data_IF_446226625054
#
_entry.id   IF_446226625054
#
_cell.length_a   1.000
_cell.length_b   1.000
_cell.length_c   1.000
_cell.angle_alpha   90.00
_cell.angle_beta   90.00
_cell.angle_gamma   90.00
#
_symmetry.space_group_name_H-M   'P 1'
#
loop_
_entity.id
_entity.type
_entity.pdbx_description
1 polymer ?
#
# COMPACT_ATOMS: atom_id res chain seq x y z
N UNK A 1 24.82 -12.13 -14.45
CA UNK A 1 23.82 -13.25 -13.95
C UNK A 1 22.73 -12.90 -12.34
N UNK A 2 21.83 -13.13 -12.13
CA UNK A 2 21.77 -13.16 -10.63
C UNK A 2 21.10 -15.19 -10.56
N UNK A 3 21.93 -14.90 -8.95
CA UNK A 3 22.39 -16.27 -8.52
C UNK A 3 21.15 -15.81 -7.24
N UNK A 4 20.81 -16.89 -7.09
CA UNK A 4 20.04 -17.21 -5.85
C UNK A 4 20.38 -18.21 -4.95
N UNK A 5 20.75 -18.02 -3.83
CA UNK A 5 20.91 -19.42 -2.46
C UNK A 5 19.90 -19.89 -2.17
N UNK A 6 19.89 -20.95 -1.56
CA UNK A 6 18.82 -21.59 -1.01
C UNK A 6 18.85 -21.29 0.59
N UNK A 7 17.71 -21.23 0.50
CA UNK A 7 17.24 -20.92 2.33
C UNK A 7 17.93 -21.91 3.50
N UNK A 8 18.30 -21.27 4.48
CA UNK A 8 19.06 -22.25 5.70
C UNK A 8 20.59 -22.65 5.28
N UNK A 9 21.02 -22.01 3.99
CA UNK A 9 22.06 -23.17 3.86
C UNK A 9 23.55 -21.51 4.20
N UNK A 10 24.68 -21.79 4.14
CA UNK A 10 25.51 -20.38 4.22
C UNK A 10 25.68 -19.56 3.34
N UNK A 11 25.03 -19.92 1.79
CA UNK A 11 24.68 -18.93 0.62
C UNK A 11 23.37 -18.51 0.21
N UNK A 12 22.72 -18.94 1.38
CA UNK A 12 21.10 -17.98 1.03
C UNK A 12 21.30 -16.59 1.01
N UNK A 13 20.03 -16.81 0.08
CA UNK A 13 19.84 -15.31 -0.56
C UNK A 13 18.49 -14.66 0.73
N UNK A 14 18.98 -13.60 1.56
CA UNK A 14 18.42 -13.23 2.65
C UNK A 14 17.62 -11.96 2.45
N UNK A 15 16.23 -11.85 2.70
CA UNK A 15 15.53 -10.79 2.38
C UNK A 15 14.79 -10.22 3.97
N UNK A 16 14.87 -8.94 4.14
CA UNK A 16 14.19 -8.91 5.72
C UNK A 16 12.96 -7.67 5.43
N UNK A 17 11.69 -8.03 6.32
CA UNK A 17 10.98 -7.68 5.47
C UNK A 17 10.69 -6.38 6.78
N UNK A 18 10.81 -5.40 6.98
CA UNK A 18 10.16 -4.21 7.74
C UNK A 18 8.64 -3.85 7.91
N UNK A 19 8.14 -4.58 8.78
CA UNK A 19 6.38 -4.55 8.40
C UNK A 19 6.03 -6.27 8.25
N UNK A 20 5.27 -6.61 9.03
CA UNK A 20 4.46 -8.18 8.59
C UNK A 20 3.47 -8.41 8.52
N UNK A 21 2.70 -7.16 7.89
CA UNK A 21 0.95 -7.33 7.71
C UNK A 21 0.69 -8.39 6.71
N UNK A 22 0.02 -8.07 6.47
CA UNK A 22 -1.59 -9.01 5.40
C UNK A 22 -0.12 -8.96 3.95
N UNK A 23 -0.17 -7.91 3.58
CA UNK A 23 0.83 -7.81 2.36
C UNK A 23 2.15 -7.88 2.58
N UNK A 24 2.58 -8.17 3.86
CA UNK A 24 4.29 -8.91 4.05
C UNK A 24 3.81 -9.82 4.02
N UNK A 25 2.87 -10.79 4.38
CA UNK A 25 3.00 -12.41 4.48
C UNK A 25 2.63 -12.87 3.08
N UNK A 26 1.83 -12.46 2.11
CA UNK A 26 2.07 -12.64 0.96
C UNK A 26 3.33 -12.19 -0.18
N UNK A 27 3.75 -11.30 0.28
CA UNK A 27 5.36 -10.97 -0.44
C UNK A 27 6.21 -12.37 0.30
N UNK A 28 6.45 -12.71 1.54
CA UNK A 28 7.15 -13.65 2.12
C UNK A 28 6.72 -15.00 1.19
N UNK A 29 5.31 -15.27 1.29
CA UNK A 29 4.94 -16.42 0.91
C UNK A 29 5.92 -16.18 -0.82
N UNK A 30 5.78 -15.52 -1.85
CA UNK A 30 5.94 -15.52 -2.98
C UNK A 30 7.65 -15.53 -2.77
N UNK A 31 8.65 -15.09 -2.08
CA UNK A 31 9.32 -14.99 -1.74
C UNK A 31 10.29 -15.85 -1.78
N UNK A 32 9.31 -17.28 -0.79
CA UNK A 32 9.80 -18.46 -0.08
C UNK A 32 9.31 -19.37 -1.44
N UNK A 33 8.27 -18.90 -2.67
CA UNK A 33 8.72 -19.79 -4.14
C UNK A 33 9.49 -19.81 -4.79
N UNK A 34 10.48 -18.88 -4.59
CA UNK A 34 12.12 -18.13 -5.10
C UNK A 34 13.38 -19.22 -4.59
N UNK A 35 12.73 -19.90 -3.13
CA UNK A 35 13.86 -20.53 -2.25
C UNK A 35 14.55 -19.35 -1.28
N UNK A 36 14.12 -18.26 -1.17
CA UNK A 36 15.01 -17.04 -0.61
C UNK A 36 14.40 -16.98 1.11
N UNK A 37 15.49 -16.75 1.63
CA UNK A 37 14.88 -17.23 3.04
C UNK A 37 14.64 -15.76 3.46
N UNK A 38 13.61 -15.46 4.27
CA UNK A 38 12.91 -14.52 4.42
C UNK A 38 12.40 -14.30 6.13
N UNK A 39 13.25 -13.17 6.70
CA UNK A 39 13.17 -12.57 8.19
C UNK A 39 12.44 -11.38 7.74
N UNK A 40 11.44 -11.90 9.07
CA UNK A 40 9.93 -10.96 9.01
C UNK A 40 10.27 -10.09 10.77
N UNK A 41 10.29 -8.84 10.08
CA UNK A 41 10.40 -7.80 11.71
C UNK A 41 8.52 -7.12 11.67
N UNK A 42 8.13 -6.64 12.95
CA UNK A 42 6.95 -6.05 13.47
C UNK A 42 7.21 -5.22 14.34
N UNK A 43 6.74 -4.79 14.97
CA UNK A 43 6.70 -4.18 15.81
C UNK A 43 5.74 -5.21 17.65
N UNK A 44 4.88 -5.97 17.01
CA UNK A 44 3.88 -6.68 17.74
C UNK A 44 4.29 -8.12 17.22
N UNK A 45 4.30 -9.61 18.71
CA UNK A 45 4.42 -10.72 17.80
C UNK A 45 3.31 -11.38 17.11
N UNK A 46 3.83 -12.66 16.29
CA UNK A 46 2.70 -13.49 15.54
C UNK A 46 2.22 -12.54 14.57
N UNK A 47 2.55 -11.47 14.20
CA UNK A 47 2.18 -10.72 12.61
C UNK A 47 1.89 -12.00 11.78
N UNK A 48 1.11 -11.25 10.70
CA UNK A 48 0.75 -12.30 9.64
C UNK A 48 1.91 -13.18 8.83
N UNK A 49 2.93 -12.15 8.24
CA UNK A 49 4.66 -12.49 7.36
C UNK A 49 5.09 -13.22 8.89
N UNK A 50 5.35 -13.30 10.14
CA UNK A 50 5.77 -13.48 11.23
C UNK A 50 5.48 -15.02 11.07
N UNK A 51 4.17 -15.45 11.02
CA UNK A 51 3.76 -16.95 10.79
C UNK A 51 4.35 -17.91 9.72
N UNK A 52 5.08 -16.79 8.53
CA UNK A 52 5.20 -17.80 7.29
C UNK A 52 6.65 -17.93 7.05
N UNK A 53 7.03 -16.83 8.06
CA UNK A 53 8.69 -16.34 7.64
C UNK A 53 9.64 -17.47 8.49
N UNK A 54 11.11 -17.76 8.06
CA UNK A 54 12.15 -18.29 8.63
C UNK A 54 12.41 -18.02 9.77
N UNK A 55 12.89 -16.59 9.61
CA UNK A 55 13.18 -16.37 11.38
C UNK A 55 12.11 -14.77 11.21
N UNK A 56 11.98 -14.26 12.87
CA UNK A 56 10.72 -13.72 13.04
C UNK A 56 11.10 -12.75 14.40
N UNK A 57 11.26 -11.52 14.28
CA UNK A 57 11.71 -10.46 15.49
C UNK A 57 10.77 -9.68 15.61
N UNK A 58 10.49 -9.06 17.11
CA UNK A 58 9.84 -7.97 17.13
C UNK A 58 10.31 -6.82 18.11
N UNK A 59 10.36 -5.65 17.24
CA UNK A 59 11.29 -4.59 17.52
C UNK A 59 10.78 -3.63 17.23
N UNK A 60 10.21 -2.50 18.02
CA UNK A 60 10.11 -0.92 17.41
C UNK A 60 10.98 -0.42 16.09
N UNK A 61 10.90 -0.72 15.13
CA UNK A 61 11.42 0.13 13.69
C UNK A 61 11.84 0.98 13.86
N UNK A 62 11.09 2.35 14.89
CA UNK A 62 11.29 3.17 15.25
C UNK A 62 12.36 3.55 15.78
N UNK A 63 12.53 2.52 16.51
CA UNK A 63 14.02 2.37 17.37
C UNK A 63 15.28 2.55 16.05
N UNK A 64 15.63 3.43 15.82
CA UNK A 64 17.10 3.51 14.79
C UNK A 64 18.36 2.01 15.32
N UNK A 65 18.55 2.48 16.33
CA UNK A 65 19.87 1.49 16.82
C UNK A 65 19.32 -0.17 16.83
N UNK A 66 17.91 -0.12 17.68
CA UNK A 66 17.55 -1.48 17.83
C UNK A 66 17.84 -2.16 16.05
N UNK A 67 16.84 -1.09 15.04
CA UNK A 67 17.14 -1.37 13.59
C UNK A 67 18.24 -2.12 13.17
N UNK A 68 19.30 -0.90 13.40
CA UNK A 68 20.52 -1.16 12.86
C UNK A 68 21.05 -2.52 13.44
N UNK A 69 21.25 -2.85 14.65
CA UNK A 69 22.12 -3.70 15.25
C UNK A 69 21.23 -5.10 14.52
N UNK A 70 20.06 -5.31 14.26
CA UNK A 70 19.09 -6.19 13.81
C UNK A 70 19.56 -6.49 12.46
N UNK A 71 19.45 -5.68 11.69
CA UNK A 71 20.38 -5.92 10.24
C UNK A 71 21.80 -6.09 9.97
N UNK A 72 22.62 -5.55 10.90
CA UNK A 72 24.29 -6.22 11.18
C UNK A 72 24.38 -7.08 11.69
N UNK A 73 23.42 -8.02 12.59
CA UNK A 73 23.43 -9.47 12.52
C UNK A 73 23.09 -10.54 12.06
N UNK A 74 21.95 -10.08 10.85
CA UNK A 74 21.47 -10.78 10.28
C UNK A 74 21.68 -10.97 8.86
N UNK A 75 22.61 -9.87 8.65
CA UNK A 75 22.90 -9.41 7.27
C UNK A 75 22.26 -10.04 6.12
N UNK A 76 21.05 -9.43 6.20
CA UNK A 76 20.04 -9.66 4.73
C UNK A 76 20.43 -9.40 3.33
N UNK A 77 20.65 -10.13 2.28
CA UNK A 77 21.15 -8.91 1.42
C UNK A 77 19.69 -7.83 0.45
N UNK A 78 18.80 -8.01 0.89
CA UNK A 78 17.95 -6.83 0.89
C UNK A 78 16.92 -6.74 1.95
N UNK A 79 16.80 -5.14 2.21
CA UNK A 79 15.88 -4.65 3.18
C UNK A 79 14.63 -4.06 2.80
N UNK A 80 13.34 -4.80 2.83
CA UNK A 80 12.54 -4.44 2.13
C UNK A 80 11.36 -3.77 3.16
N UNK A 81 11.10 -2.27 3.17
CA UNK A 81 9.99 -1.54 3.87
C UNK A 81 8.64 -1.88 3.57
N UNK A 82 7.49 -2.43 4.31
CA UNK A 82 6.04 -2.54 4.16
C UNK A 82 5.57 -1.73 4.52
N UNK A 83 5.40 -1.24 6.03
CA UNK A 83 4.72 -0.40 6.87
C UNK A 83 5.61 1.36 6.88
N UNK A 84 4.94 2.24 7.40
CA UNK A 84 5.67 3.36 6.95
C UNK A 84 6.14 3.67 8.55
N UNK A 85 6.29 2.84 9.95
CA UNK A 85 6.46 3.31 11.05
C UNK A 85 7.79 2.52 11.84
N UNK A 86 8.70 3.23 10.06
CA UNK A 86 9.94 2.79 10.34
C UNK A 86 10.70 3.65 10.27
N UNK A 87 12.15 4.15 10.99
CA UNK A 87 12.96 4.86 11.16
C UNK A 87 13.97 5.06 9.76
N UNK A 88 13.58 6.07 8.63
CA UNK A 88 13.84 6.40 7.69
C UNK A 88 15.03 6.96 7.41
N UNK A 89 15.83 7.52 8.87
CA UNK A 89 16.67 8.12 8.91
C UNK A 89 17.95 7.00 8.94
N UNK A 90 17.79 5.83 9.66
CA UNK A 90 18.39 4.34 9.62
C UNK A 90 18.50 3.93 8.51
N UNK A 91 17.52 3.52 8.01
CA UNK A 91 17.47 3.22 6.39
C UNK A 91 18.21 4.14 5.31
N UNK A 92 18.60 5.02 5.54
CA UNK A 92 19.48 5.31 4.42
C UNK A 92 20.76 5.81 5.18
N UNK A 93 21.16 5.66 6.20
CA UNK A 93 22.41 5.00 6.81
C UNK A 93 22.96 3.84 6.50
N UNK A 94 21.84 2.86 6.58
CA UNK A 94 22.25 1.66 6.04
C UNK A 94 22.31 1.10 4.79
N UNK A 95 21.68 1.63 3.50
CA UNK A 95 22.06 1.94 2.58
C UNK A 95 23.04 2.42 1.96
N UNK A 96 23.44 3.49 2.85
CA UNK A 96 25.19 4.30 2.41
C UNK A 96 26.35 3.53 3.66
N UNK A 97 25.53 2.59 4.02
CA UNK A 97 26.76 1.49 4.30
C UNK A 97 26.52 -0.09 3.72
N UNK A 98 25.79 0.36 2.48
CA UNK A 98 25.71 -0.61 1.45
C UNK A 98 24.71 -1.98 1.63
N UNK A 99 24.11 -1.55 2.21
CA UNK A 99 22.78 -2.90 2.40
C UNK A 99 22.22 -2.12 1.21
N UNK A 100 21.34 -3.07 0.77
CA UNK A 100 20.10 -3.22 -0.53
C UNK A 100 19.06 -2.89 0.51
N UNK A 101 18.25 -1.61 0.32
CA UNK A 101 17.09 -0.92 0.56
C UNK A 101 16.29 -0.90 -0.88
N UNK A 102 15.23 -1.60 -0.80
CA UNK A 102 14.01 -1.67 -2.10
C UNK A 102 12.71 -1.02 -1.60
N UNK A 103 12.07 -0.33 -2.07
CA UNK A 103 13.09 0.20 -3.58
C UNK A 103 14.15 0.96 -3.70
N UNK A 104 14.19 2.12 -2.43
CA UNK A 104 14.93 2.96 -1.59
C UNK A 104 14.59 3.50 -0.89
N UNK A 105 15.67 4.12 0.28
CA UNK A 105 15.92 4.34 1.68
C UNK A 105 15.24 5.85 0.93
N UNK A 106 15.57 6.82 0.18
CA UNK A 106 14.65 7.73 -0.55
C UNK A 106 13.43 7.76 -0.72
N UNK A 107 12.88 6.54 -1.47
CA UNK A 107 11.48 6.40 -1.47
C UNK A 107 10.39 6.09 -0.73
N UNK A 108 11.00 5.09 0.21
CA UNK A 108 10.19 5.44 1.43
C UNK A 108 10.11 6.67 2.35
N UNK A 109 11.50 7.09 2.60
CA UNK A 109 11.91 8.79 3.06
C UNK A 109 10.96 9.84 2.69
N UNK A 110 10.41 10.15 1.16
CA UNK A 110 9.63 10.97 0.68
C UNK A 110 7.75 10.60 0.78
N UNK A 111 7.67 8.39 0.19
CA UNK A 111 6.51 8.68 0.25
C UNK A 111 5.66 8.42 1.90
N UNK A 112 6.95 8.24 2.80
CA UNK A 112 6.03 8.79 4.05
C UNK A 112 6.29 10.15 4.58
N UNK A 113 6.22 11.33 3.99
CA UNK A 113 6.09 12.84 4.11
C UNK A 113 5.07 13.18 2.92
N UNK A 114 3.98 13.63 3.29
CA UNK A 114 3.05 14.19 2.68
C UNK A 114 3.64 15.01 1.74
N UNK A 115 4.08 15.74 2.58
CA UNK A 115 5.30 17.28 2.28
C UNK A 115 6.10 17.10 0.52
N UNK A 116 7.26 16.17 1.42
CA UNK A 116 8.27 16.14 0.54
C UNK A 116 7.84 14.93 -0.94
N UNK A 117 6.57 13.73 -0.69
CA UNK A 117 6.14 13.39 -2.36
C UNK A 117 5.32 14.95 -3.04
N UNK A 118 4.61 15.02 -2.11
CA UNK A 118 3.57 16.23 -3.08
C UNK A 118 4.51 17.31 -3.62
N UNK A 119 5.64 17.84 -3.22
CA UNK A 119 6.29 18.62 -3.33
C UNK A 119 7.41 18.09 -4.81
N UNK A 120 7.43 16.89 -4.40
CA UNK A 120 8.14 15.73 -5.48
C UNK A 120 7.29 16.16 -7.01
N UNK A 121 5.98 15.57 -6.43
CA UNK A 121 4.95 15.73 -8.00
C UNK A 121 4.65 16.97 -8.67
N UNK A 122 4.68 17.79 -7.74
CA UNK A 122 4.05 18.99 -8.38
C UNK A 122 5.16 20.21 -8.59
N UNK A 123 6.11 20.46 -7.96
CA UNK A 123 6.88 21.17 -8.02
C UNK A 123 8.02 20.96 -9.08
N UNK A 124 8.61 19.67 -8.81
CA UNK A 124 10.38 19.18 -9.62
C UNK A 124 9.27 18.25 -10.58
N UNK A 125 8.43 17.60 -10.71
CA UNK A 125 8.14 16.45 -11.67
C UNK A 125 6.86 17.47 -12.60
N UNK A 126 6.53 18.81 -12.47
CA UNK A 126 5.28 19.03 -12.79
C UNK A 126 4.12 17.92 -13.05
N UNK A 127 3.62 17.49 -12.34
CA UNK A 127 2.76 16.50 -12.42
C UNK A 127 1.34 17.61 -12.02
N UNK A 128 0.25 17.30 -12.36
CA UNK A 128 -0.82 17.62 -12.16
C UNK A 128 -1.65 16.69 -10.94
N UNK A 129 -1.99 17.79 -9.85
CA UNK A 129 -2.34 17.66 -8.90
C UNK A 129 -3.66 18.56 -8.25
N UNK A 130 -4.14 17.95 -7.06
CA UNK A 130 -4.98 19.19 -6.36
C UNK A 130 -4.35 20.15 -6.03
N UNK A 131 -4.48 21.50 -6.06
CA UNK A 131 -4.17 22.29 -5.12
C UNK A 131 -4.13 22.00 -3.74
N UNK A 132 -3.04 22.90 -3.46
CA UNK A 132 -2.38 22.84 -2.09
C UNK A 132 -1.72 23.51 -1.58
N UNK A 133 -1.67 24.08 0.16
CA UNK A 133 -0.97 24.32 1.10
C UNK A 133 -0.51 23.47 2.41
N UNK A 134 0.32 24.20 2.97
CA UNK A 134 1.37 23.36 3.98
C UNK A 134 0.89 24.51 4.65
N UNK A 135 0.42 23.97 6.11
CA UNK A 135 0.22 24.97 7.15
C UNK A 135 0.85 24.31 8.87
N UNK A 136 1.17 25.57 9.53
CA UNK A 136 2.20 25.09 11.02
C UNK A 136 1.28 25.53 12.10
N UNK A 137 0.27 26.30 11.84
CA UNK A 137 -0.78 27.00 12.84
C UNK A 137 -2.21 26.88 12.67
N UNK A 138 -2.89 27.52 13.62
CA UNK A 138 -4.56 27.72 13.54
C UNK A 138 -4.71 28.66 12.29
N UNK A 139 -4.01 29.58 12.54
CA UNK A 139 -4.42 31.05 11.73
C UNK A 139 -3.92 30.84 10.31
N UNK A 140 -2.66 30.28 9.96
CA UNK A 140 -2.16 29.98 8.73
C UNK A 140 -3.57 28.82 8.00
N UNK A 141 -3.67 28.12 8.99
CA UNK A 141 -5.34 26.88 8.32
C UNK A 141 -6.14 27.49 8.22
N UNK A 142 -6.30 28.63 8.66
CA UNK A 142 -7.91 29.32 8.49
C UNK A 142 -7.82 30.24 7.25
N UNK A 143 -6.17 30.61 6.92
CA UNK A 143 -6.04 31.24 5.57
C UNK A 143 -6.39 30.60 4.12
N UNK A 144 -5.53 29.12 4.72
CA UNK A 144 -5.04 28.43 3.71
C UNK A 144 -6.69 27.70 2.85
N UNK A 145 -7.53 27.84 4.53
CA UNK A 145 -9.19 26.94 3.73
C UNK A 145 -9.71 28.39 2.98
N UNK A 146 -9.53 29.59 3.39
CA UNK A 146 -9.94 30.18 2.87
C UNK A 146 -9.64 30.75 1.24
N UNK A 147 -8.13 30.49 0.69
CA UNK A 147 -7.79 30.45 -0.52
C UNK A 147 -7.63 29.18 -1.29
N UNK A 148 -7.87 28.16 -1.08
CA UNK A 148 -8.22 26.88 -1.14
C UNK A 148 -9.60 26.55 -1.87
N UNK A 149 -10.49 27.18 -0.58
CA UNK A 149 -12.11 27.21 -0.87
C UNK A 149 -12.66 25.94 -0.09
N UNK A 150 -13.70 26.02 0.19
CA UNK A 150 -14.48 24.66 0.43
C UNK A 150 -15.36 24.40 -0.49
N UNK A 151 -15.33 23.03 -0.89
CA UNK A 151 -14.57 21.85 0.12
C UNK A 151 -13.74 21.71 0.06
N UNK A 152 -12.60 20.90 1.12
CA UNK A 152 -11.01 20.60 1.17
C UNK A 152 -11.13 19.80 1.84
N UNK A 153 -9.98 19.36 1.82
CA UNK A 153 -9.57 18.07 2.21
C UNK A 153 -8.10 18.32 3.15
N UNK A 154 -8.23 17.84 4.72
CA UNK A 154 -7.03 18.00 5.72
C UNK A 154 -6.75 16.78 6.22
N UNK A 155 -5.36 16.84 6.31
CA UNK A 155 -4.91 15.76 6.75
C UNK A 155 -3.30 16.03 7.30
N UNK A 156 -2.90 15.26 8.09
CA UNK A 156 -1.59 15.39 8.81
C UNK A 156 -0.66 15.23 7.60
N UNK A 157 0.57 15.66 7.60
CA UNK A 157 1.71 15.78 7.29
C UNK A 157 2.15 13.78 7.27
N UNK A 158 2.37 13.28 8.46
CA UNK A 158 2.74 12.14 8.45
C UNK A 158 1.41 11.17 9.19
N UNK A 159 0.64 10.53 8.39
CA UNK A 159 -0.61 9.54 8.63
C UNK A 159 -0.67 8.64 7.52
N UNK A 160 -1.28 7.61 7.56
CA UNK A 160 -1.96 6.63 6.98
C UNK A 160 -3.16 5.99 7.48
N UNK A 161 -4.35 5.42 6.08
CA UNK A 161 -5.11 4.52 6.28
C UNK A 161 -6.24 5.98 6.97
N UNK A 162 -6.46 7.20 5.84
CA UNK A 162 -6.93 8.33 6.75
C UNK A 162 -7.01 8.69 8.29
N UNK A 163 -6.19 8.36 8.93
CA UNK A 163 -5.85 8.86 10.40
C UNK A 163 -5.79 10.31 10.22
N UNK A 164 -6.85 11.16 11.13
CA UNK A 164 -6.62 12.54 11.06
C UNK A 164 -7.17 13.36 10.07
N UNK A 165 -7.14 12.46 8.92
CA UNK A 165 -7.79 12.84 7.43
C UNK A 165 -9.28 13.54 7.89
N UNK A 166 -9.74 14.39 6.95
CA UNK A 166 -11.01 15.14 7.48
C UNK A 166 -11.62 16.10 6.14
N UNK A 167 -12.26 15.52 5.60
CA UNK A 167 -12.88 16.72 4.28
C UNK A 167 -13.85 17.97 5.10
N UNK A 168 -13.54 18.79 4.93
CA UNK A 168 -14.18 20.10 5.53
C UNK A 168 -15.36 20.52 4.42
N UNK A 169 -16.77 20.63 4.91
CA UNK A 169 -17.80 20.82 3.98
C UNK A 169 -17.75 22.06 4.32
N UNK A 170 -18.11 22.47 5.47
CA UNK A 170 -18.42 23.99 5.69
C UNK A 170 -17.71 24.90 6.53
N UNK A 171 -17.43 26.05 6.91
CA UNK A 171 -16.92 26.78 7.67
C UNK A 171 -16.97 26.67 9.21
N UNK A 172 -18.05 26.17 9.82
CA UNK A 172 -18.32 25.75 11.25
C UNK A 172 -17.31 24.59 11.53
N UNK A 173 -17.08 23.66 10.35
CA UNK A 173 -15.79 22.34 10.70
C UNK A 173 -14.65 22.79 11.08
N UNK A 174 -14.05 24.15 10.23
CA UNK A 174 -12.37 24.44 10.46
C UNK A 174 -12.11 23.59 11.80
N UNK A 175 -12.29 24.01 12.66
CA UNK A 175 -11.94 23.78 14.29
C UNK A 175 -11.79 22.26 14.21
N UNK A 176 -12.79 21.98 14.61
CA UNK A 176 -12.80 20.52 14.32
C UNK A 176 -11.60 19.83 13.27
N UNK A 177 -11.73 20.23 12.02
CA UNK A 177 -10.86 19.42 11.27
C UNK A 177 -9.67 20.18 11.70
N UNK A 178 -9.05 20.89 12.08
CA UNK A 178 -7.97 21.39 12.91
C UNK A 178 -7.44 20.47 14.17
N UNK A 179 -8.68 19.78 14.89
CA UNK A 179 -8.27 19.36 16.23
C UNK A 179 -7.95 17.99 15.46
N UNK A 180 -8.87 17.47 15.05
CA UNK A 180 -8.59 16.16 14.11
C UNK A 180 -7.57 15.81 14.10
N UNK A 181 -6.64 16.51 12.82
CA UNK A 181 -5.52 16.61 12.55
C UNK A 181 -4.51 16.57 12.77
N UNK A 182 -4.56 17.51 14.08
CA UNK A 182 -3.55 17.44 14.99
C UNK A 182 -3.33 15.80 16.08
N UNK A 183 -4.63 15.42 16.20
CA UNK A 183 -4.77 14.40 16.94
C UNK A 183 -3.76 13.24 16.35
N UNK A 184 -4.33 13.21 14.50
CA UNK A 184 -4.29 11.98 13.67
C UNK A 184 -2.82 11.57 13.33
N UNK A 185 -1.81 12.59 13.86
CA UNK A 185 -0.39 12.45 13.51
C UNK A 185 0.19 11.66 14.10
N UNK A 186 0.92 10.74 12.87
CA UNK A 186 1.63 9.53 13.94
C UNK A 186 3.31 10.64 14.46
N UNK A 187 3.70 11.91 13.81
CA UNK A 187 4.94 12.53 14.82
C UNK A 187 3.80 13.56 15.71
N UNK A 188 3.13 13.30 16.37
CA UNK A 188 2.43 14.31 17.38
C UNK A 188 1.60 15.27 16.38
N UNK A 189 1.08 16.59 17.17
CA UNK A 189 0.81 17.89 16.37
C UNK A 189 1.62 18.26 15.86
N UNK A 190 1.01 19.25 14.94
CA UNK A 190 2.27 19.32 14.02
C UNK A 190 1.57 20.13 12.69
N UNK A 191 2.78 19.93 11.56
CA UNK A 191 2.42 20.55 10.37
C UNK A 191 1.02 19.96 9.50
N UNK A 192 0.62 20.38 9.04
CA UNK A 192 -0.90 20.02 8.02
C UNK A 192 -0.64 20.18 6.52
N UNK A 193 -1.79 19.13 5.72
CA UNK A 193 -1.93 20.13 4.27
C UNK A 193 -3.18 20.09 3.90
N UNK A 194 -3.61 21.43 3.21
CA UNK A 194 -4.97 21.43 2.81
C UNK A 194 -4.68 21.16 1.47
N UNK A 195 -5.85 20.49 1.20
CA UNK A 195 -5.63 20.19 -0.22
C UNK A 195 -7.57 20.48 -0.99
N UNK A 196 -7.40 21.00 -2.27
CA UNK A 196 -8.44 21.34 -2.83
C UNK A 196 -9.17 19.72 -3.09
N UNK A 197 -10.56 19.67 -2.81
CA UNK A 197 -11.45 18.78 -3.52
C UNK A 197 -11.48 18.53 -4.87
N UNK A 198 -11.10 16.92 -5.18
CA UNK A 198 -11.07 16.77 -6.46
C UNK A 198 -12.13 16.49 -6.87
N UNK A 199 -13.07 16.74 -7.61
CA UNK A 199 -14.66 16.12 -8.37
C UNK A 199 -14.10 15.32 -9.41
N UNK A 200 -13.90 14.08 -8.99
CA UNK A 200 -13.48 12.79 -9.85
C UNK A 200 -14.84 11.95 -9.98
N UNK A 201 -14.54 11.20 -11.45
CA UNK A 201 -15.48 10.20 -12.26
C UNK A 201 -15.32 9.20 -11.12
N UNK A 202 -13.71 8.51 -11.24
CA UNK A 202 -13.71 7.78 -10.57
C UNK A 202 -11.86 7.83 -10.02
N UNK A 203 -11.53 7.00 -9.15
CA UNK A 203 -10.23 6.81 -8.53
C UNK A 203 -9.65 5.44 -8.92
N UNK A 204 -8.19 5.62 -9.40
CA UNK A 204 -7.59 4.22 -9.76
C UNK A 204 -6.67 4.01 -8.79
N UNK A 205 -5.82 2.61 -8.47
CA UNK A 205 -4.80 2.50 -8.21
C UNK A 205 -3.79 2.07 -9.35
N UNK A 206 -2.73 2.76 -10.12
CA UNK A 206 -1.88 1.94 -11.23
C UNK A 206 -0.67 1.59 -10.45
N UNK A 207 -1.15 0.13 -10.27
CA UNK A 207 0.36 -0.77 -10.11
C UNK A 207 1.53 -0.25 -10.89
N UNK A 208 2.64 -0.02 -10.26
CA UNK A 208 3.75 0.10 -11.25
C UNK A 208 5.23 -0.66 -10.85
N UNK A 209 5.34 -1.74 -11.48
CA UNK A 209 6.40 -2.53 -10.98
C UNK A 209 7.69 -1.63 -11.91
N UNK A 210 8.82 -1.55 -11.50
CA UNK A 210 10.35 -1.46 -12.00
C UNK A 210 11.18 -2.35 -11.64
N UNK A 211 12.14 -3.07 -13.06
CA UNK A 211 12.64 -3.86 -12.64
C UNK A 211 14.17 -4.14 -13.99
N UNK A 212 14.69 -5.05 -13.37
CA UNK A 212 15.89 -4.66 -14.31
C UNK A 212 16.56 -4.66 -16.16
N UNK A 213 14.74 -4.75 -16.18
CA UNK A 213 14.61 -4.54 -17.83
C UNK A 213 13.52 -3.50 -18.18
N UNK A 214 13.08 -2.70 -17.45
CA UNK A 214 12.39 -1.42 -17.68
C UNK A 214 11.18 -1.24 -16.27
N UNK A 215 10.15 -0.51 -16.72
CA UNK A 215 9.06 -0.34 -15.98
C UNK A 215 7.55 -1.48 -16.65
N UNK A 216 7.09 -1.94 -16.22
CA UNK A 216 5.67 -2.35 -16.50
C UNK A 216 4.40 -1.87 -15.87
N UNK A 217 3.33 -1.81 -15.99
CA UNK A 217 1.69 -0.98 -15.79
C UNK A 217 1.16 -2.38 -16.00
N UNK A 218 0.72 -2.54 -14.52
CA UNK A 218 -0.51 -3.50 -14.78
C UNK A 218 -1.75 -3.05 -14.92
N UNK A 219 -2.66 -4.02 -15.24
CA UNK A 219 -4.12 -2.73 -15.93
C UNK A 219 -4.69 -2.24 -14.35
N UNK A 220 -5.17 -1.47 -14.76
CA UNK A 220 -5.52 -0.08 -13.84
C UNK A 220 -6.88 -0.67 -12.94
N UNK A 221 -6.58 -0.57 -11.92
CA UNK A 221 -7.27 -1.11 -10.35
C UNK A 221 -8.21 0.11 -10.23
N UNK A 222 -9.88 0.03 -10.48
CA UNK A 222 -10.78 0.71 -9.70
C UNK A 222 -10.88 0.14 -8.01
N UNK A 223 -11.23 0.98 -7.31
CA UNK A 223 -11.91 0.54 -5.87
C UNK A 223 -12.86 1.73 -5.60
N UNK A 224 -13.27 1.29 -4.26
CA UNK A 224 -14.37 1.44 -3.48
C UNK A 224 -13.38 1.75 -1.93
N UNK A 225 -13.29 3.35 -1.60
CA UNK A 225 -13.24 3.33 0.18
C UNK A 225 -14.45 3.26 0.81
N UNK A 226 -14.44 3.36 2.18
CA UNK A 226 -15.16 4.09 3.42
C UNK A 226 -14.36 4.60 4.35
N UNK A 227 -14.38 5.47 5.00
CA UNK A 227 -13.72 6.23 6.19
C UNK A 227 -12.30 6.33 5.73
N UNK A 228 -11.90 6.04 4.00
CA UNK A 228 -10.52 6.08 3.91
C UNK A 228 -9.88 5.00 3.94
N UNK A 229 -10.31 3.64 4.53
CA UNK A 229 -10.13 2.14 4.35
C UNK A 229 -10.98 1.33 3.24
N UNK A 230 -9.90 0.70 2.29
CA UNK A 230 -10.28 -0.04 1.53
C UNK A 230 -11.19 -1.00 1.70
N UNK A 231 -12.14 -1.12 0.90
CA UNK A 231 -13.30 -1.76 1.24
C UNK A 231 -13.31 -3.14 -0.04
N UNK A 232 -13.51 -2.59 -1.26
CA UNK A 232 -13.54 -3.06 -2.79
C UNK A 232 -12.92 -2.75 -3.83
N UNK A 233 -11.59 -3.73 -4.48
CA UNK A 233 -10.88 -3.60 -5.61
C UNK A 233 -11.74 -4.15 -6.77
N UNK A 234 -11.59 -3.70 -7.76
CA UNK A 234 -12.00 -5.06 -9.42
C UNK A 234 -10.60 -4.16 -10.31
N UNK A 235 -10.20 -5.44 -11.59
CA UNK A 235 -9.89 -5.22 -12.45
C UNK A 235 -9.61 -5.74 -13.37
N UNK A 236 -9.85 -5.45 -14.44
CA UNK A 236 -9.22 -4.01 -15.13
C UNK A 236 -10.53 -2.75 -14.65
N UNK A 237 -9.88 -1.40 -14.38
CA UNK A 237 -10.55 -0.49 -14.54
C UNK A 237 -11.05 0.35 -16.09
N UNK A 238 -12.20 -0.08 -16.67
CA UNK A 238 -12.34 0.24 -17.63
C UNK A 238 -11.98 1.65 -17.55
N UNK A 239 -11.13 2.55 -19.14
CA UNK A 239 -10.56 3.82 -18.91
C UNK A 239 -10.28 4.33 -20.44
N UNK A 240 -10.55 5.47 -20.51
CA UNK A 240 -10.16 6.28 -22.52
C UNK A 240 -8.55 6.10 -22.42
N UNK A 241 -8.10 5.41 -23.43
CA UNK A 241 -6.90 4.94 -23.97
C UNK A 241 -6.13 6.45 -23.86
N UNK A 242 -6.73 7.76 -23.73
CA UNK A 242 -6.40 9.08 -23.40
C UNK A 242 -5.69 9.25 -22.36
N UNK A 243 -7.00 8.82 -20.92
CA UNK A 243 -6.22 8.71 -19.40
C UNK A 243 -5.37 7.62 -19.56
N UNK A 244 -5.50 6.56 -20.09
CA UNK A 244 -4.46 5.58 -19.74
C UNK A 244 -3.30 5.67 -19.84
N UNK A 245 -2.86 6.48 -20.88
CA UNK A 245 -1.86 6.89 -21.52
C UNK A 245 -1.07 8.13 -20.48
N UNK A 246 -1.78 8.59 -20.56
CA UNK A 246 -1.48 9.99 -19.30
C UNK A 246 -1.60 9.28 -17.36
N UNK A 247 -2.03 8.27 -17.72
CA UNK A 247 -2.14 7.80 -16.05
C UNK A 247 -0.60 7.10 -15.70
N UNK A 248 -0.21 6.02 -17.04
CA UNK A 248 1.01 5.92 -17.09
C UNK A 248 1.93 6.80 -17.26
N UNK A 249 2.32 8.03 -17.85
CA UNK A 249 3.12 8.81 -18.02
C UNK A 249 3.54 9.20 -16.92
N UNK A 250 2.36 9.44 -15.59
CA UNK A 250 2.43 9.99 -14.54
C UNK A 250 3.26 9.21 -13.52
N UNK A 251 2.47 7.84 -13.66
CA UNK A 251 3.35 6.87 -12.98
C UNK A 251 4.68 6.50 -13.17
N UNK A 252 5.02 6.57 -14.51
CA UNK A 252 6.59 6.05 -14.87
C UNK A 252 7.49 7.78 -14.35
N UNK A 253 6.58 9.61 -14.03
CA UNK A 253 7.62 10.05 -13.95
C UNK A 253 8.38 9.70 -12.55
N UNK A 254 7.03 9.86 -11.87
CA UNK A 254 7.12 9.88 -10.31
C UNK A 254 8.37 8.76 -9.48
N UNK A 255 7.61 7.01 -10.39
CA UNK A 255 8.46 6.07 -9.77
C UNK A 255 9.62 6.21 -9.99
N UNK A 256 10.16 6.73 -11.10
CA UNK A 256 11.48 6.88 -11.93
C UNK A 256 12.01 7.74 -10.90
N UNK A 257 11.09 9.03 -10.32
CA UNK A 257 12.23 9.81 -9.58
C UNK A 257 12.37 9.37 -8.19
N UNK A 258 11.85 8.33 -7.89
CA UNK A 258 11.71 7.44 -6.43
C UNK A 258 12.69 6.63 -6.81
N UNK A 259 13.63 6.07 -7.55
CA UNK A 259 14.16 5.21 -7.92
C UNK A 259 14.17 3.80 -7.43
N UNK A 260 15.28 2.91 -7.63
CA UNK A 260 14.89 1.79 -7.19
C UNK A 260 14.37 0.74 -8.11
N UNK A 261 14.16 -0.45 -7.51
CA UNK A 261 13.10 -1.81 -8.56
C UNK A 261 12.17 -2.06 -7.20
N UNK A 262 11.15 -2.96 -7.58
CA UNK A 262 9.83 -3.04 -6.90
C UNK A 262 8.66 -2.75 -7.51
N UNK A 263 7.76 -2.84 -6.33
CA UNK A 263 6.31 -2.47 -7.34
C UNK A 263 5.86 -1.06 -6.95
N UNK A 264 4.93 -0.31 -7.26
CA UNK A 264 4.51 1.43 -6.58
C UNK A 264 3.15 0.89 -7.13
N UNK A 265 2.39 1.57 -5.99
CA UNK A 265 1.03 1.71 -6.09
C UNK A 265 0.70 3.10 -6.68
N UNK A 266 0.58 4.04 -7.48
CA UNK A 266 0.20 5.36 -7.93
C UNK A 266 -1.22 4.89 -7.96
N UNK A 267 -1.74 5.74 -6.99
CA UNK A 267 -2.83 6.42 -7.03
C UNK A 267 -3.47 8.22 -7.67
N UNK A 268 -4.38 7.85 -8.32
CA UNK A 268 -4.81 9.13 -8.88
C UNK A 268 -6.42 8.99 -9.42
N UNK A 269 -6.52 10.11 -9.17
CA UNK A 269 -8.46 10.71 -9.66
C UNK A 269 -8.13 11.02 -11.14
N UNK A 270 -9.84 10.48 -12.21
CA UNK A 270 -9.98 10.42 -13.17
C UNK A 270 -11.24 10.97 -12.95
N UNK A 271 -11.18 11.94 -14.35
CA UNK A 271 -12.26 13.31 -14.54
C UNK A 271 -12.24 13.24 -16.12
N UNK A 272 -12.81 12.55 -17.28
CA UNK A 272 -13.02 12.45 -18.14
C UNK A 272 -11.50 11.49 -18.77
N UNK A 273 -10.92 12.60 -19.65
CA UNK A 273 -9.16 12.26 -20.11
C UNK A 273 -8.89 13.14 -19.40
N UNK A 274 -8.54 13.70 -18.21
CA UNK A 274 -7.80 13.95 -17.38
C UNK A 274 -7.64 13.63 -16.39
N UNK A 275 -6.31 13.27 -15.81
CA UNK A 275 -5.58 12.14 -14.75
C UNK A 275 -4.92 13.04 -13.42
N UNK A 276 -5.05 12.91 -12.26
CA UNK A 276 -4.82 14.40 -11.31
C UNK A 276 -3.78 13.12 -10.56
N UNK A 277 -2.63 12.95 -10.06
CA UNK A 277 -1.80 12.45 -9.06
C UNK A 277 -2.07 12.56 -7.85
N UNK A 278 -2.38 11.44 -7.06
CA UNK A 278 -2.88 11.94 -5.17
C UNK A 278 -1.74 11.53 -4.47
N UNK A 279 -1.60 10.19 -4.84
CA UNK A 279 -0.35 9.31 -3.72
C UNK A 279 0.10 8.55 -4.57
N UNK A 280 1.95 7.94 -4.02
CA UNK A 280 2.40 7.18 -4.41
C UNK A 280 3.29 6.27 -3.34
N UNK A 281 2.60 4.49 -3.40
CA UNK A 281 2.94 3.81 -1.93
C UNK A 281 4.27 2.78 -2.77
N UNK A 282 5.53 2.87 -2.21
CA UNK A 282 6.84 2.62 -2.71
C UNK A 282 6.95 0.76 -2.44
N UNK A 283 5.87 0.00 -2.05
CA UNK A 283 5.60 -1.02 -1.65
C UNK A 283 4.22 -1.85 -2.64
N UNK A 284 3.86 -3.63 -2.14
CA UNK A 284 2.71 -3.13 -2.30
C UNK A 284 1.25 -2.84 -2.16
N UNK A 285 0.32 -2.49 -2.47
CA UNK A 285 -0.92 -1.75 -2.19
C UNK A 285 -2.03 -2.93 -1.70
N UNK A 286 -3.25 -2.49 -1.27
CA UNK A 286 -4.29 -2.71 -0.83
C UNK A 286 -5.23 -3.22 -1.76
N UNK A 287 -5.23 -2.35 -2.58
CA UNK A 287 -6.54 -2.20 -3.67
C UNK A 287 -5.68 -3.43 -4.39
N UNK A 288 -4.49 -3.82 -4.66
CA UNK A 288 -3.77 -5.04 -5.54
C UNK A 288 -3.74 -6.10 -5.27
N UNK A 289 -4.63 -6.63 -4.39
CA UNK A 289 -5.11 -7.93 -3.44
C UNK A 289 -5.60 -8.90 -4.33
N UNK A 290 -6.82 -7.60 -5.17
CA UNK A 290 -7.16 -8.30 -6.28
C UNK A 290 -6.48 -9.43 -7.63
N UNK A 291 -4.92 -8.62 -7.67
CA UNK A 291 -4.15 -9.34 -8.37
C UNK A 291 -3.73 -10.67 -8.19
N UNK A 292 -4.51 -11.17 -7.22
CA UNK A 292 -4.12 -12.96 -6.45
C UNK A 292 -5.28 -13.44 -7.33
N UNK A 293 -6.10 -13.05 -8.10
CA UNK A 293 -6.87 -14.13 -8.63
C UNK A 293 -7.40 -13.39 -10.01
N UNK A 294 -6.92 -12.47 -10.29
CA UNK A 294 -6.90 -11.73 -12.04
C UNK A 294 -5.66 -11.71 -12.75
N UNK A 295 -4.81 -12.10 -12.21
CA UNK A 295 -3.29 -12.28 -13.12
C UNK A 295 -2.39 -13.28 -12.98
N UNK A 296 -1.23 -13.60 -13.93
CA UNK A 296 -0.75 -14.90 -13.17
C UNK A 296 0.08 -14.72 -12.55
N UNK A 297 0.99 -13.33 -12.73
CA UNK A 297 2.02 -13.20 -11.43
C UNK A 297 0.74 -11.62 -10.74
N UNK A 298 0.58 -12.10 -9.24
CA UNK A 298 0.33 -11.13 -8.07
C UNK A 298 1.46 -10.22 -8.26
N UNK A 299 0.56 -9.16 -7.35
CA UNK A 299 1.80 -7.94 -7.15
C UNK A 299 2.71 -8.32 -6.60
N UNK A 300 2.43 -9.00 -5.54
CA UNK A 300 3.28 -10.03 -4.23
C UNK A 300 4.59 -10.56 -5.20
N UNK A 301 4.02 -11.46 -6.33
CA UNK A 301 4.89 -12.04 -7.18
C UNK A 301 5.91 -11.26 -7.78
N UNK A 302 4.99 -9.86 -8.45
CA UNK A 302 5.59 -9.08 -9.40
C UNK A 302 6.98 -8.54 -8.37
N UNK A 303 6.44 -8.08 -7.17
CA UNK A 303 7.57 -7.34 -6.27
C UNK A 303 8.50 -8.54 -5.71
N UNK A 304 8.38 -9.21 -5.60
CA UNK A 304 9.54 -10.01 -5.45
C UNK A 304 10.42 -10.58 -6.46
N UNK A 305 10.04 -10.71 -7.81
CA UNK A 305 10.91 -10.41 -8.72
C UNK A 305 11.68 -9.38 -8.56
N UNK A 306 10.90 -8.23 -8.80
CA UNK A 306 11.97 -7.16 -8.91
C UNK A 306 12.82 -6.34 -7.95
N UNK A 307 12.46 -7.22 -6.41
CA UNK A 307 13.75 -7.33 -5.24
C UNK A 307 14.98 -8.09 -5.61
N UNK A 308 14.61 -9.07 -6.37
CA UNK A 308 15.50 -9.82 -6.61
C UNK A 308 16.21 -9.47 -8.12
N UNK A 309 16.19 -8.70 -8.50
CA UNK A 309 16.66 -8.45 -10.02
C UNK A 309 16.35 -9.40 -11.16
N UNK A 310 14.93 -10.12 -10.58
CA UNK A 310 14.96 -11.28 -11.89
C UNK A 310 13.82 -10.57 -13.03
N UNK A 311 13.57 -11.00 -14.41
CA UNK A 311 13.01 -10.04 -15.45
C UNK A 311 11.48 -10.32 -15.70
N UNK A 312 10.87 -9.17 -15.90
CA UNK A 312 9.23 -9.28 -15.80
C UNK A 312 9.31 -8.87 -17.12
N UNK A 313 8.73 -10.08 -17.97
CA UNK A 313 8.85 -9.91 -19.78
C UNK A 313 7.09 -9.48 -19.62
N UNK A 314 6.25 -10.12 -19.70
CA UNK A 314 4.73 -9.47 -19.34
C UNK A 314 4.01 -9.79 -18.21
N UNK A 315 3.50 -9.14 -17.82
CA UNK A 315 2.09 -9.11 -17.13
C UNK A 315 0.77 -9.71 -17.65
N UNK A 316 0.37 -10.82 -17.32
CA UNK A 316 -0.62 -11.34 -18.33
C UNK A 316 -1.68 -10.94 -16.95
N UNK A 317 -2.89 -10.44 -17.57
CA UNK A 317 -4.30 -10.42 -16.87
C UNK A 317 -4.95 -11.87 -17.70
N UNK A 318 -5.76 -12.70 -16.59
CA UNK A 318 -6.93 -13.71 -16.71
C UNK A 318 -7.78 -13.88 -16.89
N UNK A 319 -8.40 -12.73 -16.27
CA UNK A 319 -9.76 -12.45 -16.40
C UNK A 319 -10.36 -11.48 -15.47
N UNK A 320 -11.60 -10.68 -15.75
CA UNK A 320 -12.19 -9.46 -15.06
C UNK A 320 -12.11 -10.19 -13.31
N UNK A 321 -11.77 -9.46 -12.41
CA UNK A 321 -12.09 -9.63 -11.29
C UNK A 321 -12.05 -8.63 -10.06
N UNK A 322 -12.79 -9.06 -8.96
CA UNK A 322 -12.88 -8.14 -8.05
C UNK A 322 -12.31 -9.17 -6.78
N UNK A 323 -12.46 -7.78 -5.70
CA UNK A 323 -11.77 -8.23 -4.36
C UNK A 323 -12.60 -7.61 -3.67
N UNK A 324 -13.16 -8.03 -2.14
CA UNK A 324 -14.20 -7.59 -0.98
C UNK A 324 -12.92 -7.78 0.28
N UNK A 325 -12.71 -6.55 1.22
CA UNK A 325 -12.29 -6.80 2.41
C UNK A 325 -13.04 -7.29 3.44
N UNK A 326 -12.27 -8.33 4.30
CA UNK A 326 -13.01 -8.16 5.37
C UNK A 326 -13.18 -7.93 6.35
N UNK A 327 -13.92 -6.77 6.82
CA UNK A 327 -13.64 -5.64 7.97
C UNK A 327 -14.35 -6.30 9.28
N UNK A 328 -14.10 -6.22 10.11
CA UNK A 328 -14.78 -5.81 11.75
C UNK A 328 -14.63 -4.47 12.50
N UNK A 329 -15.29 -4.78 13.48
CA UNK A 329 -15.55 -3.35 14.26
C UNK A 329 -15.85 -4.43 15.50
N UNK A 330 -14.84 -4.53 16.92
CA UNK A 330 -15.10 -5.02 17.95
C UNK A 330 -13.76 -5.08 18.79
N UNK A 331 -13.71 -5.89 20.00
CA UNK A 331 -12.30 -6.40 20.63
C UNK A 331 -12.94 -8.04 20.69
N UNK A 332 -11.59 -8.76 20.49
CA UNK A 332 -11.51 -10.37 20.47
C UNK A 332 -9.61 -10.07 20.69
N UNK A 333 -9.89 -12.09 21.38
CA UNK A 333 -8.68 -12.19 20.70
C UNK A 333 -8.70 -13.86 20.92
N UNK A 334 -10.35 -14.23 20.56
CA UNK A 334 -10.88 -15.44 20.15
C UNK A 334 -11.31 -15.45 18.19
N UNK A 335 -10.57 -14.87 17.21
CA UNK A 335 -11.70 -14.93 16.03
C UNK A 335 -11.60 -16.01 15.39
N UNK A 336 -13.12 -16.40 15.21
CA UNK A 336 -13.51 -17.56 14.11
C UNK A 336 -13.96 -17.18 13.01
N UNK A 337 -14.25 -18.01 11.95
CA UNK A 337 -14.76 -17.90 10.80
C UNK A 337 -15.35 -18.64 10.24
N UNK A 338 -16.88 -18.84 9.81
CA UNK A 338 -17.96 -19.44 10.04
C UNK A 338 -18.37 -19.32 8.39
N UNK A 339 -19.18 -20.49 7.81
CA UNK A 339 -19.77 -20.19 6.40
C UNK A 339 -18.72 -20.38 5.58
N UNK A 340 -17.07 -20.61 5.84
CA UNK A 340 -16.17 -20.36 4.54
C UNK A 340 -16.40 -21.37 3.48
N UNK A 341 -17.20 -22.36 3.76
CA UNK A 341 -17.46 -23.14 2.74
C UNK A 341 -18.66 -22.80 1.58
N UNK A 342 -19.38 -22.28 2.09
CA UNK A 342 -20.26 -21.66 1.68
C UNK A 342 -19.68 -20.30 0.63
N UNK A 343 -19.06 -19.69 1.32
CA UNK A 343 -18.45 -18.42 0.63
C UNK A 343 -17.41 -18.70 -0.41
N UNK A 344 -17.42 -20.26 -0.29
CA UNK A 344 -16.05 -20.92 -1.64
C UNK A 344 -16.81 -21.73 -2.66
N UNK A 345 -18.23 -21.95 -2.31
CA UNK A 345 -19.16 -22.78 -3.34
C UNK A 345 -18.90 -22.79 -4.62
N UNK A 346 -19.23 -21.40 -4.98
CA UNK A 346 -18.88 -20.62 -6.53
C UNK A 346 -17.52 -20.76 -7.05
N UNK A 347 -17.24 -21.33 -8.40
CA UNK A 347 -16.52 -21.37 -9.14
C UNK A 347 -15.69 -20.09 -9.23
N UNK A 348 -14.22 -19.90 -8.96
CA UNK A 348 -13.57 -18.74 -9.17
C UNK A 348 -13.60 -17.92 -8.25
N UNK A 349 -13.80 -18.60 -6.57
CA UNK A 349 -13.72 -17.90 -5.50
C UNK A 349 -12.92 -18.23 -5.12
N UNK A 350 -12.01 -17.39 -4.18
CA UNK A 350 -11.00 -17.54 -3.45
C UNK A 350 -10.94 -16.67 -2.23
N UNK A 351 -10.37 -16.72 -0.70
CA UNK A 351 -10.45 -16.26 -0.22
C UNK A 351 -8.49 -15.80 0.66
N UNK A 352 -8.28 -14.77 1.38
CA UNK A 352 -6.81 -15.01 2.29
C UNK A 352 -7.56 -14.36 3.29
N UNK A 353 -7.50 -15.75 4.59
CA UNK A 353 -7.57 -15.04 5.89
C UNK A 353 -6.05 -14.88 6.60
N UNK A 354 -5.68 -13.47 6.76
CA UNK A 354 -4.56 -12.81 7.13
C UNK A 354 -4.05 -14.22 8.53
N UNK A 355 -4.63 -14.18 9.30
CA UNK A 355 -4.01 -14.72 10.32
C UNK A 355 -3.82 -13.32 11.57
N UNK A 356 -4.87 -12.59 12.02
CA UNK A 356 -4.15 -11.41 13.00
C UNK A 356 -4.80 -12.56 13.94
N UNK A 357 -4.50 -12.61 15.20
CA UNK A 357 -4.39 -12.59 16.70
C UNK A 357 -5.87 -11.70 17.27
N UNK A 358 -5.58 -10.57 17.06
CA UNK A 358 -6.35 -9.96 18.08
C UNK A 358 -7.20 -9.06 16.99
N UNK A 359 -8.51 -8.72 17.87
CA UNK A 359 -9.29 -7.47 17.13
C UNK A 359 -9.65 -6.51 18.21
N UNK A 360 -9.27 -5.10 17.87
CA UNK A 360 -9.40 -4.07 19.22
C UNK A 360 -9.73 -3.16 18.11
N UNK A 361 -10.65 -2.66 18.16
CA UNK A 361 -11.34 -1.28 16.90
C UNK A 361 -11.57 -1.91 15.79
N UNK A 362 -11.69 -1.27 14.52
CA UNK A 362 -11.25 -1.58 13.23
C UNK A 362 -10.73 -2.11 12.74
N UNK A 363 -10.55 -3.59 12.51
CA UNK A 363 -9.61 -4.36 11.93
C UNK A 363 -10.15 -4.75 10.45
N UNK A 364 -9.11 -5.30 9.58
CA UNK A 364 -9.42 -5.63 8.28
C UNK A 364 -8.58 -7.32 8.61
N UNK A 365 -9.34 -8.43 8.25
CA UNK A 365 -9.00 -10.00 8.25
C UNK A 365 -8.77 -10.51 7.61
N UNK A 366 -8.73 -10.35 6.65
CA UNK A 366 -9.50 -11.09 5.23
C UNK A 366 -9.57 -10.01 4.19
N UNK A 367 -9.19 -10.85 3.07
CA UNK A 367 -9.67 -10.26 1.55
C UNK A 367 -10.54 -11.89 1.12
N UNK A 368 -11.51 -11.56 -0.07
CA UNK A 368 -12.52 -12.78 -0.83
C UNK A 368 -11.78 -12.12 -1.92
N UNK A 369 -12.07 -12.62 -3.18
CA UNK A 369 -11.33 -12.42 -4.29
C UNK A 369 -12.45 -13.45 -5.02
N UNK A 370 -12.70 -13.39 -6.42
CA UNK A 370 -14.02 -13.89 -7.34
C UNK A 370 -12.84 -13.36 -8.98
N UNK A 371 -13.62 -14.22 -9.67
CA UNK A 371 -12.76 -13.81 -11.16
C UNK A 371 -14.58 -14.25 -11.90
N UNK A 372 -15.16 -13.46 -13.12
CA UNK A 372 -16.05 -13.90 -14.11
C UNK A 372 -15.51 -13.12 -15.07
N UNK A 373 -16.83 -13.19 -16.24
CA UNK A 373 -16.59 -12.37 -17.41
C UNK A 373 -16.42 -11.25 -17.22
N UNK A 374 -17.03 -10.60 -16.77
CA UNK A 374 -17.27 -9.27 -16.34
C UNK A 374 -17.02 -8.80 -14.90
N UNK A 375 -16.37 -7.53 -14.81
CA UNK A 375 -16.06 -6.71 -13.59
C UNK A 375 -17.47 -6.97 -12.64
N UNK A 376 -18.49 -5.91 -13.29
CA UNK A 376 -19.54 -6.67 -13.05
C UNK A 376 -20.46 -7.74 -11.78
N UNK A 377 -20.01 -8.63 -12.35
CA UNK A 377 -20.44 -9.98 -12.34
C UNK A 377 -19.47 -10.99 -11.11
N UNK A 378 -18.04 -9.97 -11.23
CA UNK A 378 -16.60 -10.36 -10.06
C UNK A 378 -17.13 -9.96 -9.27
N UNK A 379 -17.79 -8.49 -9.19
CA UNK A 379 -18.01 -7.45 -7.53
C UNK A 379 -19.19 -8.38 -7.51
N UNK A 380 -20.37 -8.32 -8.05
CA UNK A 380 -21.86 -9.60 -7.68
C UNK A 380 -21.54 -10.51 -6.87
N UNK A 381 -20.43 -11.19 -7.49
CA UNK A 381 -19.76 -12.99 -6.95
C UNK A 381 -19.23 -12.84 -5.38
N UNK A 382 -18.28 -11.89 -5.53
CA UNK A 382 -16.95 -11.70 -4.34
C UNK A 382 -18.63 -11.18 -3.17
N UNK A 383 -19.79 -9.69 -3.50
CA UNK A 383 -20.62 -9.45 -2.57
C UNK A 383 -21.20 -10.67 -2.15
N UNK A 384 -21.44 -11.87 -3.15
CA UNK A 384 -22.43 -12.70 -2.58
C UNK A 384 -21.63 -13.79 -1.30
N UNK A 385 -20.42 -14.20 -1.78
CA UNK A 385 -19.59 -14.66 -1.05
C UNK A 385 -19.32 -14.37 0.29
N UNK A 386 -19.08 -13.35 0.44
CA UNK A 386 -18.93 -12.62 1.64
C UNK A 386 -20.07 -12.77 2.58
N UNK A 387 -21.94 -12.40 1.96
CA UNK A 387 -22.68 -12.75 2.64
C UNK A 387 -22.69 -13.85 3.27
N UNK A 388 -22.33 -14.97 2.44
CA UNK A 388 -21.97 -16.58 3.69
C UNK A 388 -21.05 -16.46 4.79
N UNK A 389 -20.40 -15.65 5.03
CA UNK A 389 -18.95 -15.50 6.06
C UNK A 389 -20.13 -15.28 7.17
N UNK A 390 -19.59 -16.08 8.61
CA UNK A 390 -20.13 -15.74 9.96
C UNK A 390 -18.63 -15.41 10.58
N UNK A 391 -18.18 -14.29 11.00
CA UNK A 391 -17.38 -13.98 12.01
C UNK A 391 -17.75 -13.46 13.04
N UNK A 392 -17.34 -14.30 13.68
CA UNK A 392 -17.56 -14.64 15.30
C UNK A 392 -15.77 -13.90 16.85
N UNK A 393 -16.13 -12.50 17.22
CA UNK A 393 -15.26 -12.09 18.27
C UNK A 393 -15.12 -12.43 19.21
#
# INVERSE_FOLDING_TARGET
MTTLGTALTPNATKVMMLGSGELGKEVVIELQRLGVEVIAVDRYENAPAQQVAHRAYTISMLDGEALKALVEKEKPDYIVPEVEAISTATLVELEQAGFNVVPTAKATQLTMNREGIRRLASEELGLATSPYQFVDNFSDFQSAVEKIGIPCVVKPIMSSSGHGQSILKSKDDIQKAWDYAQEGGRAGAGRVIVEGFVKFDYEITLLTVRHINGTNFLAPIGHCQEDGDYRESWQPQAMSDIALLKAQSIAEKITGALGGFGIFGVEMFVCGDEVIFNEVSPRPHDTGMVTLISQELSEFALHARAILGLPIPDITLISPSASKAIVVEGKSQNVQFGGVEKALAQPHTNIRLFGKGEVNGHRRLGVLLARDVSVEKALEKVKQAYEQLEISL
#
